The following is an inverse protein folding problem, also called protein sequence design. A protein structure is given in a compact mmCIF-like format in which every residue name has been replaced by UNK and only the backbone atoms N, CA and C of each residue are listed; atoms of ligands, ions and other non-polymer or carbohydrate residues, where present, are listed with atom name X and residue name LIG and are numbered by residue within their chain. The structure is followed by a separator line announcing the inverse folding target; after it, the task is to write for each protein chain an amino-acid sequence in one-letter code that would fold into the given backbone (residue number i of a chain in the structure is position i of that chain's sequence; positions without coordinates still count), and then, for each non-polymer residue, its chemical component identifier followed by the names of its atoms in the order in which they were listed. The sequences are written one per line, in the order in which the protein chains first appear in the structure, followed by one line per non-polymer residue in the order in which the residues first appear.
data_IF_832465262896
#
_entry.id   IF_832465262896
#
_cell.length_a   1.000
_cell.length_b   1.000
_cell.length_c   1.000
_cell.angle_alpha   90.00
_cell.angle_beta   90.00
_cell.angle_gamma   90.00
#
_symmetry.space_group_name_H-M   'P 1'
#
loop_
_entity.id
_entity.type
_entity.pdbx_description
1 polymer ?
#
# COMPACT_ATOMS: atom_id res chain seq x y z
N UNK A 1 -5.09 -3.87 -17.80
CA UNK A 1 -5.23 -2.43 -17.71
C UNK A 1 -4.69 -1.71 -18.56
N UNK A 2 -3.23 -1.96 -19.62
CA UNK A 2 -2.53 -1.20 -20.47
C UNK A 2 -3.12 -0.95 -21.70
N UNK A 3 -3.82 -1.80 -22.19
CA UNK A 3 -4.55 -1.68 -23.56
C UNK A 3 -5.48 -0.46 -23.81
N UNK A 4 -5.91 -0.66 -22.50
CA UNK A 4 -7.29 0.32 -22.33
C UNK A 4 -7.02 1.86 -21.75
N UNK A 5 -6.06 2.02 -20.71
CA UNK A 5 -5.33 3.11 -20.18
C UNK A 5 -4.47 3.83 -21.28
N UNK A 6 -3.34 2.84 -22.61
CA UNK A 6 -3.02 3.57 -23.73
C UNK A 6 -4.09 4.04 -24.77
N UNK A 7 -4.95 3.59 -25.02
CA UNK A 7 -5.79 4.21 -26.09
C UNK A 7 -6.38 5.61 -25.20
N UNK A 8 -6.70 5.27 -24.05
CA UNK A 8 -7.47 6.69 -23.13
C UNK A 8 -6.46 7.55 -23.36
N UNK A 9 -5.35 7.61 -22.46
CA UNK A 9 -4.42 8.35 -22.92
C UNK A 9 -3.83 8.84 -24.25
N UNK A 10 -4.20 8.32 -25.12
CA UNK A 10 -3.50 8.60 -26.72
C UNK A 10 -4.68 9.60 -27.34
N UNK A 11 -5.84 9.58 -26.42
CA UNK A 11 -6.85 10.68 -26.62
C UNK A 11 -6.93 11.75 -25.89
N UNK A 12 -6.42 11.58 -24.38
CA UNK A 12 -6.86 12.33 -23.33
C UNK A 12 -5.83 12.92 -22.65
N UNK A 13 -4.74 12.46 -23.29
CA UNK A 13 -3.12 12.55 -22.85
C UNK A 13 -2.88 11.98 -21.27
N UNK A 14 -3.54 11.28 -20.62
CA UNK A 14 -4.01 10.23 -19.19
C UNK A 14 -4.77 9.55 -19.62
N UNK A 15 -4.57 8.55 -18.46
CA UNK A 15 -5.47 7.66 -17.85
C UNK A 15 -5.28 7.00 -16.37
N UNK A 16 -6.82 7.21 -15.61
CA UNK A 16 -6.87 6.89 -14.78
C UNK A 16 -6.52 5.26 -14.42
N UNK A 17 -6.40 4.47 -15.52
CA UNK A 17 -6.72 2.98 -15.66
C UNK A 17 -5.09 2.86 -15.08
N UNK A 18 -3.67 3.75 -15.18
CA UNK A 18 -3.05 3.43 -14.77
C UNK A 18 -2.27 3.71 -13.59
N UNK A 19 -3.46 4.61 -13.15
CA UNK A 19 -3.42 4.71 -11.08
C UNK A 19 -3.97 3.58 -10.65
N UNK A 20 -5.01 3.05 -10.93
CA UNK A 20 -5.26 1.57 -10.57
C UNK A 20 -4.84 0.54 -10.01
N UNK A 21 -4.10 0.38 -10.84
CA UNK A 21 -3.07 -1.61 -10.59
C UNK A 21 -2.19 -1.14 -9.82
N UNK A 22 -1.24 0.25 -9.62
CA UNK A 22 -0.21 0.07 -8.55
C UNK A 22 -0.08 1.66 -7.82
N UNK A 23 -1.49 1.77 -7.08
CA UNK A 23 -1.83 2.68 -6.55
C UNK A 23 -0.67 1.99 -4.66
N UNK A 24 0.30 3.19 -4.53
CA UNK A 24 0.60 2.95 -3.32
C UNK A 24 0.42 2.79 -1.62
N UNK A 25 -0.80 3.71 -1.90
CA UNK A 25 -1.39 4.14 -0.71
C UNK A 25 -1.61 3.27 0.01
N UNK A 26 -2.60 2.34 -0.37
CA UNK A 26 -3.15 0.96 0.59
C UNK A 26 -2.13 0.39 1.33
N UNK A 27 -1.52 -0.15 0.96
CA UNK A 27 -0.45 -1.01 0.88
C UNK A 27 0.57 -0.43 2.07
N UNK A 28 1.26 1.22 1.98
CA UNK A 28 1.41 1.84 3.05
C UNK A 28 0.85 2.36 3.93
N UNK A 29 -0.63 2.16 4.22
CA UNK A 29 -1.44 2.55 5.15
C UNK A 29 -1.38 0.61 6.17
N UNK A 30 -1.40 -0.11 5.59
CA UNK A 30 -1.58 -1.46 5.63
C UNK A 30 -0.33 -1.69 6.94
N UNK A 31 0.92 -1.00 6.22
CA UNK A 31 2.07 -1.26 6.84
C UNK A 31 2.38 -0.41 7.97
N UNK A 32 1.98 0.86 7.61
CA UNK A 32 1.81 1.87 9.05
C UNK A 32 1.19 1.18 10.12
N UNK A 33 -0.45 0.86 9.63
CA UNK A 33 -0.97 0.07 10.51
C UNK A 33 -0.51 -0.80 11.25
N UNK A 34 0.48 -1.91 11.00
CA UNK A 34 1.05 -2.98 11.97
C UNK A 34 2.36 -2.50 12.71
N UNK A 35 2.69 -0.98 11.58
CA UNK A 35 3.79 -0.36 13.04
C UNK A 35 3.18 -0.18 13.78
N UNK A 36 2.22 0.94 14.08
CA UNK A 36 1.75 1.38 14.94
C UNK A 36 0.71 0.35 15.99
N UNK A 37 0.16 -0.27 15.74
CA UNK A 37 -0.85 -1.19 16.46
C UNK A 37 -0.75 -2.39 16.38
N UNK A 38 0.51 -3.13 15.73
CA UNK A 38 0.64 -4.47 15.14
C UNK A 38 1.27 -5.39 16.41
N UNK A 39 1.72 -6.02 16.02
CA UNK A 39 2.36 -7.29 17.16
C UNK A 39 3.96 -6.15 17.66
N UNK A 40 3.99 -6.28 18.25
CA UNK A 40 5.49 -5.98 18.89
C UNK A 40 6.40 -6.69 17.90
N UNK A 41 6.55 -8.04 17.65
CA UNK A 41 7.29 -8.25 17.22
C UNK A 41 7.62 -8.53 16.28
N UNK A 42 6.84 -7.82 15.21
CA UNK A 42 6.88 -7.36 13.48
C UNK A 42 7.39 -6.01 13.25
N UNK A 43 7.39 -5.32 14.54
CA UNK A 43 7.91 -3.63 14.52
C UNK A 43 9.19 -3.24 14.08
N UNK A 44 10.01 -4.60 14.15
CA UNK A 44 11.27 -4.11 13.65
C UNK A 44 11.87 -4.12 12.45
N UNK A 45 10.28 -5.17 11.44
CA UNK A 45 10.83 -5.46 10.17
C UNK A 45 9.91 -4.52 9.26
N UNK A 46 8.80 -4.02 9.90
CA UNK A 46 7.78 -3.36 8.79
C UNK A 46 8.27 -2.06 8.47
N UNK A 47 9.61 -0.96 9.00
CA UNK A 47 10.09 -0.02 8.59
C UNK A 47 10.83 0.01 6.81
N UNK A 48 11.37 -1.83 6.96
CA UNK A 48 12.32 -1.74 5.59
C UNK A 48 11.34 -2.81 4.75
N UNK A 49 9.89 -3.00 4.84
CA UNK A 49 8.83 -3.63 4.05
C UNK A 49 8.35 -2.06 3.71
N UNK A 50 7.84 -1.10 4.46
CA UNK A 50 7.51 0.24 4.04
C UNK A 50 8.52 0.58 2.84
N UNK A 51 10.14 1.08 3.33
CA UNK A 51 10.60 1.04 1.74
C UNK A 51 11.06 0.42 0.48
N UNK A 52 10.88 -0.81 0.83
CA UNK A 52 10.29 -1.90 -0.70
C UNK A 52 9.08 -1.40 -1.05
N UNK A 53 8.26 -1.20 -0.28
CA UNK A 53 7.24 -1.43 -0.59
C UNK A 53 6.94 -0.21 -1.70
N UNK A 54 7.16 0.96 -0.71
CA UNK A 54 6.41 2.31 -1.10
C UNK A 54 7.55 3.50 -2.67
N UNK A 55 9.01 2.86 -1.78
CA UNK A 55 9.99 4.01 -2.35
C UNK A 55 10.68 2.50 -3.64
N UNK A 56 10.14 1.35 -3.58
CA UNK A 56 11.06 0.36 -4.08
C UNK A 56 9.77 -0.21 -5.11
N UNK A 57 8.68 0.16 -4.75
CA UNK A 57 7.80 -0.61 -5.57
C UNK A 57 7.16 -1.53 -5.83
N UNK A 58 7.31 -2.59 -4.81
CA UNK A 58 6.87 -3.90 -4.68
C UNK A 58 5.83 -4.37 -3.84
N UNK A 59 4.51 -4.59 -4.25
CA UNK A 59 3.39 -4.77 -3.55
C UNK A 59 2.78 -5.87 -3.25
N UNK A 60 4.20 -6.89 -3.18
CA UNK A 60 3.90 -8.44 -2.51
C UNK A 60 4.39 -8.29 -1.02
N UNK A 61 4.98 -7.07 -1.06
CA UNK A 61 6.10 -7.22 0.38
C UNK A 61 5.23 -6.82 1.34
N UNK A 62 3.61 -6.29 1.41
CA UNK A 62 2.51 -6.07 2.03
C UNK A 62 2.14 -7.22 2.23
N UNK A 63 1.50 -8.25 1.03
CA UNK A 63 1.02 -9.45 1.36
C UNK A 63 0.95 -10.60 2.66
N UNK A 64 2.11 -10.73 3.44
CA UNK A 64 2.04 -11.27 4.57
C UNK A 64 1.36 -10.83 5.54
N UNK A 65 1.75 -9.40 5.93
CA UNK A 65 0.70 -8.80 6.28
C UNK A 65 -0.64 -8.38 6.91
N UNK A 66 -0.92 -8.73 5.51
CA UNK A 66 -2.52 -8.86 5.22
C UNK A 66 -3.27 -10.97 5.49
N UNK A 67 -2.20 -11.50 4.89
CA UNK A 67 -2.17 -12.96 5.63
C UNK A 67 -2.55 -13.34 7.00
N UNK A 68 -1.29 -12.65 7.44
CA UNK A 68 -1.33 -13.26 9.27
C UNK A 68 -2.77 -12.27 9.85
N UNK A 69 -3.49 -11.15 9.13
CA UNK A 69 -4.78 -11.20 9.51
C UNK A 69 -5.93 -11.05 8.65
N UNK A 70 -6.67 -11.96 7.71
CA UNK A 70 -7.13 -11.59 6.67
C UNK A 70 -8.23 -10.53 7.08
N UNK A 71 -8.88 -10.05 7.69
CA UNK A 71 -9.44 -9.07 7.77
C UNK A 71 -8.78 -7.31 7.30
N UNK A 72 -7.34 -7.85 7.25
CA UNK A 72 -6.64 -6.99 6.87
C UNK A 72 -7.27 -6.41 5.48
N UNK A 73 -7.91 -7.23 4.66
CA UNK A 73 -8.50 -6.71 2.90
C UNK A 73 -9.18 -5.74 3.26
N UNK A 74 -10.22 -5.78 4.03
CA UNK A 74 -10.88 -4.75 3.67
C UNK A 74 -10.56 -3.20 4.59
N UNK A 75 -9.17 -2.93 4.74
CA UNK A 75 -8.19 -1.32 5.12
C UNK A 75 -7.64 -1.53 3.58
N UNK A 76 -7.48 -2.93 2.60
CA UNK A 76 -6.69 -2.46 1.23
C UNK A 76 -7.95 -1.84 0.33
N UNK A 77 -9.06 -2.53 0.87
CA UNK A 77 -10.60 -1.94 -0.25
C UNK A 77 -10.57 -0.44 0.04
N UNK A 78 -10.96 -0.15 1.42
CA UNK A 78 -10.88 1.49 1.83
C UNK A 78 -9.88 2.18 1.17
N UNK A 79 -9.03 2.09 1.70
CA UNK A 79 -7.99 2.69 0.98
C UNK A 79 -7.61 2.98 -0.31
N UNK A 80 -7.70 1.41 -1.60
CA UNK A 80 -7.59 1.65 -2.82
C UNK A 80 -9.14 2.71 -3.42
N UNK A 81 -10.18 2.24 -2.81
CA UNK A 81 -11.83 3.05 -3.11
C UNK A 81 -11.11 4.14 -2.77
N UNK A 82 -10.89 4.72 -1.11
CA UNK A 82 -10.60 6.21 -1.41
C UNK A 82 -9.55 6.77 -1.98
N UNK A 83 -8.52 6.54 -2.82
CA UNK A 83 -7.29 7.02 -4.08
C UNK A 83 -8.11 6.98 -4.99
N UNK A 84 -9.26 5.97 -5.85
CA UNK A 84 -9.60 5.95 -6.88
C UNK A 84 -10.75 7.15 -6.72
N UNK A 85 -11.60 7.09 -5.64
CA UNK A 85 -12.58 8.25 -5.57
C UNK A 85 -11.65 9.37 -6.24
N UNK A 86 -10.59 9.17 -5.38
CA UNK A 86 -9.91 11.35 -5.31
C UNK A 86 -9.63 11.16 -6.45
N UNK A 87 -8.84 10.05 -7.63
CA UNK A 87 -8.63 10.60 -8.55
C UNK A 87 -9.93 10.96 -9.63
N UNK A 88 -10.90 9.92 -9.50
CA UNK A 88 -12.01 10.03 -10.24
C UNK A 88 -12.38 11.61 -9.95
N UNK A 89 -12.81 12.34 -9.36
CA UNK A 89 -13.35 13.51 -8.40
C UNK A 89 -12.29 14.55 -9.29
N UNK A 90 -11.07 14.48 -8.88
CA UNK A 90 -9.87 15.49 -9.22
C UNK A 90 -9.38 15.54 -11.08
N UNK A 91 -10.08 14.47 -11.63
CA UNK A 91 -9.90 13.92 -13.24
C UNK A 91 -8.46 13.76 -13.10
N UNK A 92 -7.82 13.03 -12.05
CA UNK A 92 -5.98 12.94 -12.09
C UNK A 92 -6.16 11.10 -13.31
N UNK A 93 -4.63 11.70 -13.56
CA UNK A 93 -4.41 10.20 -14.80
C UNK A 93 -2.93 10.36 -14.57
N UNK A 94 -2.33 9.32 -15.00
CA UNK A 94 -0.94 9.23 -15.89
C UNK A 94 -0.83 9.18 -17.30
N UNK A 95 0.34 9.30 -17.52
CA UNK A 95 0.87 8.96 -19.01
C UNK A 95 1.24 8.03 -19.02
N UNK A 96 1.51 6.83 -18.70
CA UNK A 96 1.75 5.34 -18.58
C UNK A 96 1.73 4.82 -17.20
N UNK A 97 1.68 3.65 -17.28
CA UNK A 97 1.73 2.38 -16.50
C UNK A 97 2.99 2.60 -15.34
N UNK A 98 2.81 3.05 -14.00
CA UNK A 98 3.92 2.82 -13.43
C UNK A 98 4.71 1.45 -13.16
N UNK A 99 5.84 1.13 -13.68
CA UNK A 99 6.79 0.01 -13.32
C UNK A 99 7.88 -0.11 -13.07
N UNK A 100 8.62 -0.28 -11.49
CA UNK A 100 7.89 -1.11 -10.82
C UNK A 100 6.72 0.49 -10.22
N UNK A 101 5.85 -0.31 -9.36
CA UNK A 101 4.75 0.70 -8.77
C UNK A 101 5.22 1.84 -7.85
N UNK A 102 6.61 2.02 -7.44
CA UNK A 102 6.95 2.74 -6.67
C UNK A 102 6.48 4.15 -6.54
N UNK A 103 6.60 5.05 -5.47
CA UNK A 103 5.87 6.73 -5.70
C UNK A 103 6.98 6.95 -6.61
N UNK A 104 8.45 6.85 -7.13
CA UNK A 104 9.46 7.81 -7.97
C UNK A 104 8.87 7.09 -9.41
N UNK A 105 8.51 5.98 -9.54
CA UNK A 105 8.03 5.60 -10.64
C UNK A 105 6.25 6.42 -11.35
N UNK A 106 5.58 6.41 -10.30
CA UNK A 106 4.24 7.35 -10.28
C UNK A 106 4.35 9.00 -10.04
N UNK A 107 5.43 9.17 -9.94
CA UNK A 107 6.04 11.02 -10.27
C UNK A 107 6.71 11.12 -11.88
N UNK A 108 7.25 10.26 -11.90
CA UNK A 108 7.74 10.25 -12.93
C UNK A 108 6.94 10.10 -14.52
N UNK A 109 5.67 9.61 -14.45
CA UNK A 109 4.96 9.32 -15.45
C UNK A 109 3.72 10.32 -14.92
N UNK A 110 3.54 11.25 -14.08
CA UNK A 110 2.43 12.26 -13.57
C UNK A 110 2.64 13.42 -14.96
N UNK A 111 1.81 13.82 -15.11
CA UNK A 111 1.47 14.54 -15.98
C UNK A 111 1.77 16.50 -15.43
N UNK A 112 2.45 17.06 -15.77
CA UNK A 112 2.27 18.84 -15.19
C UNK A 112 0.59 18.93 -14.85
N UNK A 113 0.46 19.40 -13.84
CA UNK A 113 -0.55 19.94 -13.40
C UNK A 113 -1.86 19.24 -12.59
N UNK A 114 -0.90 17.68 -12.43
CA UNK A 114 -1.60 16.32 -12.15
C UNK A 114 -0.88 15.85 -10.37
N UNK A 115 0.22 16.57 -10.08
CA UNK A 115 1.09 16.15 -9.10
C UNK A 115 0.53 16.08 -7.82
N UNK A 116 -0.69 17.45 -7.53
CA UNK A 116 -1.11 17.66 -6.19
C UNK A 116 -2.45 16.48 -6.09
N UNK A 117 -3.36 16.24 -7.08
CA UNK A 117 -4.37 15.80 -7.06
C UNK A 117 -3.86 14.10 -7.36
N UNK A 118 -2.52 13.50 -7.66
CA UNK A 118 -1.97 12.40 -7.44
C UNK A 118 -1.21 12.10 -5.84
N UNK A 119 -0.55 12.91 -5.44
CA UNK A 119 0.10 13.05 -4.36
C UNK A 119 -1.17 12.91 -3.01
N UNK A 120 -2.56 13.61 -3.27
CA UNK A 120 -3.33 13.76 -2.40
C UNK A 120 -4.32 12.54 -2.32
N UNK A 121 -4.41 11.77 -3.38
CA UNK A 121 -4.95 10.50 -3.48
C UNK A 121 -4.46 9.44 -3.52
N UNK A 122 -2.89 9.55 -3.44
CA UNK A 122 -2.28 8.08 -2.68
C UNK A 122 -1.94 8.48 -0.97
N UNK A 123 -1.85 9.85 -0.54
CA UNK A 123 -2.11 10.16 1.05
C UNK A 123 -3.32 9.69 1.40
N UNK A 124 -4.42 10.04 0.96
CA UNK A 124 -6.06 9.71 1.61
C UNK A 124 -5.98 8.38 1.87
N UNK A 125 -5.60 7.69 0.40
CA UNK A 125 -5.73 6.09 0.22
C UNK A 125 -4.98 5.41 1.73
N UNK A 126 -3.23 5.98 1.77
CA UNK A 126 -2.51 5.42 2.83
C UNK A 126 -3.54 6.04 3.86
N UNK A 127 -3.95 7.12 4.27
CA UNK A 127 -4.72 7.52 5.50
C UNK A 127 -5.99 6.54 5.78
N UNK A 128 -6.81 6.23 4.68
CA UNK A 128 -7.95 5.68 5.18
C UNK A 128 -7.73 4.26 5.40
N UNK A 129 -6.70 3.48 4.18
CA UNK A 129 -5.89 2.18 4.71
C UNK A 129 -5.54 2.12 6.46
N UNK A 130 -4.32 3.15 6.92
CA UNK A 130 -4.10 2.67 7.96
C UNK A 130 -5.06 3.00 8.90
N UNK A 131 -6.17 3.86 9.21
CA UNK A 131 -7.55 3.92 9.90
C UNK A 131 -7.97 2.98 10.27
N UNK A 132 -8.30 1.83 8.91
CA UNK A 132 -9.01 0.63 8.79
C UNK A 132 -8.48 0.02 9.56
N UNK A 133 -7.29 -0.15 9.08
CA UNK A 133 -6.25 -0.99 9.87
C UNK A 133 -5.53 -0.85 11.14
N UNK A 134 -5.53 -0.09 11.58
CA UNK A 134 -5.43 0.35 12.80
C UNK A 134 -6.63 -0.03 13.86
N UNK A 135 -7.83 0.22 13.40
CA UNK A 135 -9.16 -0.29 14.01
C UNK A 135 -9.47 -1.64 14.25
N UNK A 136 -8.93 -2.52 13.07
CA UNK A 136 -9.14 -4.32 12.57
C UNK A 136 -7.76 -4.61 13.55
N UNK A 137 -6.74 -3.84 13.41
CA UNK A 137 -5.73 -4.83 14.74
C UNK A 137 -5.89 -4.29 16.13
N UNK A 138 -6.78 -3.38 16.67
CA UNK A 138 -6.66 -2.95 17.87
C UNK A 138 -7.94 -3.89 18.34
N UNK A 139 -8.86 -4.45 17.59
CA UNK A 139 -10.33 -4.93 18.20
C UNK A 139 -9.83 -6.87 18.39
N UNK A 140 -8.55 -7.15 17.31
CA UNK A 140 -8.59 -8.45 17.72
C UNK A 140 -7.53 -9.16 18.37
N UNK A 141 -7.88 -10.29 18.90
CA UNK A 141 -6.88 -11.03 20.22
C UNK A 141 -5.59 -10.82 19.75
N UNK A 142 -4.61 -10.70 20.82
CA UNK A 142 -3.05 -10.82 21.09
C UNK A 142 -2.45 -12.27 20.58
N UNK A 143 -3.59 -13.13 20.19
CA UNK A 143 -3.44 -14.75 20.26
C UNK A 143 -3.04 -15.21 18.59
N UNK A 144 -3.77 -14.24 17.86
CA UNK A 144 -3.70 -14.26 16.25
C UNK A 144 -1.89 -14.49 16.12
N UNK A 145 -1.07 -14.14 16.54
CA UNK A 145 0.07 -14.03 16.39
C UNK A 145 0.77 -14.99 17.61
N UNK A 146 0.28 -15.30 18.44
CA UNK A 146 1.44 -16.29 19.11
C UNK A 146 2.36 -17.13 18.42
N UNK A 147 2.10 -17.75 17.35
CA UNK A 147 2.98 -18.31 16.65
C UNK A 147 4.55 -17.58 16.26
N UNK A 148 4.40 -16.60 15.81
CA UNK A 148 5.17 -15.18 15.29
C UNK A 148 5.98 -15.47 16.56
N UNK A 149 5.44 -14.75 17.67
CA UNK A 149 6.64 -14.90 18.64
C UNK A 149 7.65 -16.07 18.92
N UNK A 150 6.76 -17.32 18.94
CA UNK A 150 7.51 -18.51 19.44
C UNK A 150 8.94 -18.61 18.30
N UNK A 151 8.42 -18.35 16.60
CA UNK A 151 9.05 -18.53 15.53
C UNK A 151 10.67 -17.92 15.57
N UNK A 152 10.21 -16.57 15.99
CA UNK A 152 11.42 -15.10 15.82
C UNK A 152 12.60 -15.12 17.45
N UNK A 153 11.70 -16.47 18.50
CA UNK A 153 12.63 -16.75 19.76
C UNK A 153 13.82 -18.14 18.93
N UNK A 154 13.07 -19.10 18.54
CA UNK A 154 13.61 -19.70 18.08
C UNK A 154 15.08 -19.96 17.28
N UNK A 155 14.49 -18.95 16.20
CA UNK A 155 15.27 -18.09 14.87
C UNK A 155 16.68 -17.57 15.58
N UNK A 156 16.22 -16.43 16.70
CA UNK A 156 17.43 -16.04 17.38
C UNK A 156 18.28 -16.93 18.13
N UNK A 157 17.89 -18.08 19.07
CA UNK A 157 18.45 -19.03 19.60
C UNK A 157 19.75 -19.74 18.70
N UNK A 158 19.06 -20.01 17.30
CA UNK A 158 19.73 -20.53 16.31
C UNK A 158 21.17 -19.90 15.72
N UNK A 159 20.99 -18.16 15.80
CA UNK A 159 21.60 -17.91 15.30
C UNK A 159 22.87 -17.75 16.56
N UNK A 160 22.36 -18.02 17.67
CA UNK A 160 23.53 -17.66 18.92
C UNK A 160 24.45 -18.64 19.58
N UNK A 161 24.17 -20.14 18.64
CA UNK A 161 24.99 -21.53 18.98
C UNK A 161 25.40 -21.49 16.98
#
# INVERSE_FOLDING_TARGET
MAPLGVAEAAETGKSIAFMIETNPGPGLGILLAFWLAGPRVLRGSVPGAIVIHFLGGIHEIYFPYVLLKPKMILAAIAGGATGVGTFMVTGAGLVATPSPGSIFAWLAVTPPGDFVSVLLGIALSAAVSLAVGWLLLKTGSQDDYADLAGAKAASKKMKRG
#
